data_IF_431809275922
#
_entry.id   IF_431809275922
#
_cell.length_a   1.000
_cell.length_b   1.000
_cell.length_c   1.000
_cell.angle_alpha   90.00
_cell.angle_beta   90.00
_cell.angle_gamma   90.00
#
_symmetry.space_group_name_H-M   'P 1'
#
loop_
_entity.id
_entity.type
_entity.pdbx_description
1 polymer ?
#
# COMPACT_ATOMS: atom_id res chain seq x y z
N UNK A 1 -9.14 -30.57 -32.61
CA UNK A 1 -9.98 -30.17 -31.88
C UNK A 1 -10.41 -31.44 -31.15
N UNK A 2 -10.37 -31.36 -30.12
CA UNK A 2 -9.96 -30.19 -28.67
C UNK A 2 -8.90 -30.16 -27.49
N UNK A 3 -7.84 -31.03 -27.88
CA UNK A 3 -6.68 -31.47 -26.66
C UNK A 3 -6.29 -30.17 -26.22
N UNK A 4 -6.16 -28.66 -26.87
CA UNK A 4 -5.54 -27.53 -26.19
C UNK A 4 -6.80 -27.04 -25.68
N UNK A 5 -8.08 -27.28 -25.01
CA UNK A 5 -8.76 -26.78 -24.04
C UNK A 5 -8.24 -27.48 -22.78
N UNK A 6 -8.34 -28.50 -22.64
CA UNK A 6 -7.65 -29.69 -21.07
C UNK A 6 -6.53 -28.37 -20.88
N UNK A 7 -5.37 -28.05 -21.57
CA UNK A 7 -4.08 -27.46 -20.76
C UNK A 7 -4.59 -25.75 -20.20
N UNK A 8 -5.37 -25.41 -21.44
CA UNK A 8 -5.91 -23.82 -20.98
C UNK A 8 -6.99 -23.85 -19.56
N UNK A 9 -7.82 -25.01 -19.29
CA UNK A 9 -8.17 -24.84 -17.76
C UNK A 9 -7.87 -25.25 -16.71
N UNK A 10 -6.32 -26.18 -17.10
CA UNK A 10 -5.57 -26.42 -15.85
C UNK A 10 -4.62 -25.24 -14.91
N UNK A 11 -4.37 -24.24 -16.26
CA UNK A 11 -3.45 -23.29 -16.40
C UNK A 11 -4.61 -21.92 -15.55
N UNK A 12 -6.20 -21.94 -15.43
CA UNK A 12 -7.01 -21.02 -14.96
C UNK A 12 -7.07 -21.55 -13.64
N UNK A 13 -7.15 -23.17 -13.20
CA UNK A 13 -8.07 -23.35 -11.90
C UNK A 13 -6.42 -23.54 -10.73
N UNK A 14 -5.18 -22.68 -10.87
CA UNK A 14 -4.23 -22.36 -9.75
C UNK A 14 -5.40 -21.65 -8.72
N UNK A 15 -6.01 -22.21 -7.70
CA UNK A 15 -6.54 -21.90 -6.78
C UNK A 15 -5.56 -20.90 -5.97
N UNK A 16 -5.25 -19.90 -6.21
CA UNK A 16 -5.19 -18.27 -5.46
C UNK A 16 -6.10 -18.43 -4.21
N UNK A 17 -5.26 -18.82 -3.68
CA UNK A 17 -5.71 -18.49 -1.64
C UNK A 17 -5.60 -17.44 -1.68
N UNK A 18 -6.72 -16.59 -1.63
CA UNK A 18 -6.40 -14.91 -1.42
C UNK A 18 -5.15 -14.48 -0.62
N UNK A 19 -4.08 -13.91 -1.52
CA UNK A 19 -2.85 -13.96 -0.83
C UNK A 19 -3.00 -12.97 -0.10
N UNK A 20 -2.34 -13.51 1.42
CA UNK A 20 -2.83 -11.79 2.66
C UNK A 20 -2.31 -11.11 2.02
N UNK A 21 -2.90 -9.61 2.33
CA UNK A 21 -2.38 -8.06 1.77
C UNK A 21 -1.33 -8.08 2.13
N UNK A 22 -0.09 -7.47 1.19
CA UNK A 22 1.06 -7.21 1.47
C UNK A 22 1.56 -6.25 2.36
N UNK A 23 1.56 -6.67 3.56
CA UNK A 23 1.78 -5.58 4.89
C UNK A 23 2.67 -3.99 3.76
N UNK A 24 2.15 -2.81 4.66
CA UNK A 24 1.55 -1.87 4.34
C UNK A 24 3.99 -1.40 4.76
N UNK A 25 4.66 -2.10 5.49
CA UNK A 25 5.90 -1.60 6.10
C UNK A 25 6.57 -2.60 4.70
N UNK A 26 6.31 -3.31 4.12
CA UNK A 26 7.10 -4.17 2.68
C UNK A 26 6.66 -3.47 1.67
N UNK A 27 5.51 -2.00 1.39
CA UNK A 27 5.52 -1.50 0.43
C UNK A 27 6.72 -0.87 -0.56
N UNK A 28 6.84 -1.51 -1.47
CA UNK A 28 8.23 -0.57 -2.10
C UNK A 28 7.75 0.42 -2.64
N UNK A 29 8.64 1.47 -3.32
CA UNK A 29 7.98 3.05 -3.99
C UNK A 29 7.13 2.80 -5.07
N UNK A 30 7.26 1.71 -5.55
CA UNK A 30 5.88 1.12 -6.78
C UNK A 30 4.56 0.65 -5.88
N UNK A 31 4.63 0.31 -4.94
CA UNK A 31 3.77 0.17 -4.26
C UNK A 31 2.55 1.31 -3.57
N UNK A 32 3.83 2.39 -3.49
CA UNK A 32 3.30 3.51 -2.65
C UNK A 32 2.84 4.14 -4.25
N UNK A 33 3.50 4.47 -4.91
CA UNK A 33 2.90 4.84 -6.39
C UNK A 33 1.58 4.21 -6.62
N UNK A 34 0.97 3.07 -6.56
CA UNK A 34 0.12 2.17 -6.79
C UNK A 34 -1.07 2.70 -5.97
N UNK A 35 -0.63 3.02 -4.63
CA UNK A 35 -1.57 3.51 -3.29
C UNK A 35 -1.50 4.37 -3.83
N UNK A 36 -0.77 5.43 -3.79
CA UNK A 36 -0.86 7.39 -4.55
C UNK A 36 -1.97 7.46 -5.70
N UNK A 37 -1.67 6.46 -6.75
CA UNK A 37 -2.46 6.63 -7.85
C UNK A 37 -4.07 5.84 -7.59
N UNK A 38 -4.54 5.25 -6.47
CA UNK A 38 -5.54 4.68 -6.59
C UNK A 38 -6.58 5.66 -5.25
N UNK A 39 -5.97 5.85 -4.21
CA UNK A 39 -6.52 6.58 -3.32
C UNK A 39 -6.19 7.89 -3.15
N UNK A 40 -5.17 8.58 -3.63
CA UNK A 40 -5.26 10.25 -3.92
C UNK A 40 -5.14 10.69 -5.60
N UNK A 41 -5.87 9.45 -6.19
CA UNK A 41 -6.21 10.28 -7.98
C UNK A 41 -5.93 11.10 -8.14
N UNK A 42 -6.84 12.28 -7.77
CA UNK A 42 -6.92 14.23 -7.89
C UNK A 42 -5.53 14.71 -7.98
N UNK A 43 -4.52 14.30 -6.47
CA UNK A 43 -3.57 14.60 -6.39
C UNK A 43 -2.38 13.96 -6.54
N UNK A 44 -2.54 12.72 -7.96
CA UNK A 44 -1.13 12.36 -8.56
C UNK A 44 -0.45 12.59 -8.98
N UNK A 45 -1.30 13.66 -10.17
CA UNK A 45 -0.57 14.20 -10.58
C UNK A 45 0.27 15.64 -10.64
N UNK A 46 -0.06 16.22 -9.36
CA UNK A 46 0.32 17.03 -9.00
C UNK A 46 2.06 16.58 -8.26
N UNK A 47 1.80 15.81 -6.96
CA UNK A 47 2.87 14.96 -6.43
C UNK A 47 3.51 13.50 -6.08
N UNK A 48 3.23 12.87 -7.27
CA UNK A 48 3.66 11.58 -7.26
C UNK A 48 4.70 11.57 -7.66
N UNK A 49 5.52 12.45 -8.26
CA UNK A 49 6.94 12.53 -8.68
C UNK A 49 7.52 13.03 -7.28
N UNK A 50 7.41 13.74 -6.23
CA UNK A 50 7.84 13.91 -5.05
C UNK A 50 7.83 12.99 -4.17
N UNK A 51 6.71 11.57 -4.82
CA UNK A 51 7.20 9.98 -3.49
C UNK A 51 8.35 9.38 -4.29
N UNK A 52 8.70 10.01 -5.81
CA UNK A 52 9.29 9.15 -6.11
C UNK A 52 11.04 9.36 -5.78
N UNK A 53 10.77 10.89 -5.56
CA UNK A 53 12.36 11.75 -5.73
C UNK A 53 12.71 11.59 -4.13
N UNK A 54 11.68 11.47 -3.65
CA UNK A 54 12.24 11.01 -1.87
C UNK A 54 12.03 9.54 -1.44
N UNK A 55 12.07 8.38 -2.52
CA UNK A 55 12.37 7.16 -2.34
C UNK A 55 11.52 6.75 -0.91
N UNK A 56 9.64 7.86 -1.18
CA UNK A 56 8.89 7.05 -0.20
C UNK A 56 8.63 5.43 -0.22
N UNK A 57 9.33 5.21 0.29
CA UNK A 57 8.77 3.52 1.11
C UNK A 57 7.66 2.74 1.78
N UNK A 58 6.51 2.39 2.46
CA UNK A 58 5.75 2.15 3.20
C UNK A 58 6.32 1.94 4.57
N UNK A 59 7.50 1.66 4.76
CA UNK A 59 8.18 2.12 6.05
C UNK A 59 8.16 3.34 6.14
N UNK A 60 8.64 4.59 5.32
CA UNK A 60 8.69 5.55 5.71
C UNK A 60 7.14 6.44 5.56
N UNK A 61 6.13 6.27 5.12
CA UNK A 61 4.66 6.21 5.06
C UNK A 61 3.80 6.31 6.15
N UNK A 62 4.12 4.84 6.77
CA UNK A 62 3.65 4.61 8.35
C UNK A 62 4.53 5.35 9.35
N UNK A 63 5.53 6.16 9.22
CA UNK A 63 6.41 6.75 10.10
C UNK A 63 6.32 8.76 9.43
N UNK A 64 5.25 8.89 8.49
CA UNK A 64 5.50 10.46 8.20
C UNK A 64 3.92 11.34 9.23
N UNK A 65 4.68 12.16 9.01
CA UNK A 65 3.69 13.26 10.31
C UNK A 65 3.60 14.30 8.79
N UNK A 66 2.17 15.19 9.40
CA UNK A 66 1.73 15.93 8.36
C UNK A 66 2.84 17.39 8.40
N UNK A 67 3.86 17.71 9.21
CA UNK A 67 4.79 17.76 8.76
C UNK A 67 5.93 17.95 7.57
N UNK A 68 6.20 16.16 7.69
CA UNK A 68 6.92 15.70 6.78
C UNK A 68 6.10 15.63 4.98
N UNK A 69 5.03 16.21 5.00
CA UNK A 69 4.42 16.37 3.84
C UNK A 69 4.56 18.07 3.60
N UNK A 70 4.69 18.58 4.52
CA UNK A 70 5.08 20.49 4.07
C UNK A 70 6.50 20.25 4.26
N UNK A 71 7.51 19.44 4.86
CA UNK A 71 9.33 19.09 3.89
C UNK A 71 9.29 19.20 2.45
N UNK A 72 7.97 17.83 2.18
CA UNK A 72 8.33 17.08 0.99
C UNK A 72 7.43 18.16 -0.06
N UNK A 73 6.89 19.34 0.48
CA UNK A 73 6.57 20.26 -0.58
C UNK A 73 4.99 20.23 -1.06
N UNK A 74 4.59 19.87 -0.41
CA UNK A 74 2.98 19.72 0.02
C UNK A 74 2.44 20.51 0.79
N UNK A 75 2.47 21.59 0.50
CA UNK A 75 2.33 23.44 0.74
C UNK A 75 0.68 23.66 1.16
N UNK A 76 0.00 23.42 0.03
CA UNK A 76 -1.68 23.46 0.20
C UNK A 76 -1.78 22.87 0.77
N UNK A 77 -2.51 23.67 2.20
CA UNK A 77 -3.20 22.55 3.44
C UNK A 77 -4.74 22.00 2.80
N UNK A 78 -5.17 22.40 2.14
CA UNK A 78 -6.38 21.14 1.62
C UNK A 78 -6.39 19.95 1.05
N UNK A 79 -4.83 20.35 -0.12
CA UNK A 79 -4.12 18.72 -0.78
C UNK A 79 -3.75 17.84 0.37
N UNK A 80 -2.62 18.89 1.51
CA UNK A 80 -2.15 18.08 2.35
C UNK A 80 -3.34 17.66 3.38
N UNK A 81 -4.37 17.96 3.75
CA UNK A 81 -5.49 17.14 4.76
C UNK A 81 -5.93 16.22 4.06
N UNK A 82 -5.90 16.45 2.66
CA UNK A 82 -6.55 15.15 1.74
C UNK A 82 -5.97 13.51 1.88
N UNK A 83 -4.72 14.05 1.35
CA UNK A 83 -3.42 12.94 1.51
C UNK A 83 -3.13 12.25 2.54
N UNK A 84 -3.00 13.21 4.01
CA UNK A 84 -2.79 13.32 5.15
C UNK A 84 -4.13 12.00 5.89
N UNK A 85 -5.33 12.06 5.18
CA UNK A 85 -6.36 11.20 6.06
C UNK A 85 -6.35 10.13 5.12
N UNK A 86 -5.66 9.94 4.05
CA UNK A 86 -5.35 8.96 3.34
C UNK A 86 -3.99 8.04 3.80
N UNK A 87 -3.22 8.96 4.34
CA UNK A 87 -2.13 8.40 5.23
C UNK A 87 -2.58 7.78 6.50
N UNK A 88 -3.17 8.39 7.24
CA UNK A 88 -3.79 8.04 8.59
C UNK A 88 -4.91 6.77 7.90
N UNK A 89 -5.29 6.35 6.98
CA UNK A 89 -5.77 5.12 6.72
C UNK A 89 -5.09 3.69 6.53
N UNK A 90 -3.89 4.15 6.17
CA UNK A 90 -3.03 3.25 5.82
C UNK A 90 -2.33 2.74 7.13
N UNK A 91 -1.89 4.19 7.91
CA UNK A 91 -1.32 3.74 8.73
C UNK A 91 -2.52 2.54 9.77
N UNK A 92 -3.72 3.29 10.05
CA UNK A 92 -4.82 2.29 11.02
C UNK A 92 -4.66 0.47 10.41
N UNK A 93 -4.73 0.35 9.13
CA UNK A 93 -4.57 -0.63 8.16
C UNK A 93 -3.22 -1.48 8.75
N UNK A 94 -2.25 -0.49 8.47
CA UNK A 94 -1.12 -1.57 9.27
C UNK A 94 -1.11 -2.17 10.44
N UNK A 95 -1.51 -1.19 11.20
CA UNK A 95 -1.76 -1.20 13.01
C UNK A 95 -3.02 -2.48 13.05
N UNK A 96 -3.63 -2.22 12.32
CA UNK A 96 -4.87 -3.73 12.73
C UNK A 96 -4.04 -5.12 12.30
N UNK A 97 -3.36 -4.59 10.83
CA UNK A 97 -2.57 -6.17 9.94
C UNK A 97 -1.36 -6.40 11.42
N UNK A 98 -0.43 -5.67 11.92
CA UNK A 98 0.31 -5.53 12.78
C UNK A 98 -0.29 -6.77 14.19
N UNK A 99 -1.43 -5.99 14.77
CA UNK A 99 -1.95 -6.61 15.74
C UNK A 99 -2.53 -7.96 15.57
N UNK A 100 -2.98 -8.51 14.01
CA UNK A 100 -3.25 -10.03 13.84
C UNK A 100 -2.25 -10.71 13.25
N UNK A 101 -1.11 -10.20 12.83
CA UNK A 101 -0.06 -10.61 12.91
C UNK A 101 0.64 -11.61 14.18
N UNK A 102 0.91 -10.60 15.46
CA UNK A 102 1.40 -10.48 16.57
C UNK A 102 0.54 -12.03 17.61
N UNK A 103 -0.59 -11.65 17.27
CA UNK A 103 -2.18 -12.88 18.03
C UNK A 103 -1.39 -14.19 17.33
N UNK A 104 -1.35 -14.05 15.87
CA UNK A 104 -1.23 -15.21 14.95
C UNK A 104 -0.08 -16.24 15.37
N UNK A 105 1.21 -15.55 15.49
CA UNK A 105 2.30 -15.45 15.89
C UNK A 105 2.27 -16.27 17.35
N UNK A 106 1.80 -15.92 18.77
CA UNK A 106 1.54 -15.98 19.97
C UNK A 106 0.63 -17.45 19.84
N UNK A 107 -0.28 -17.51 19.18
CA UNK A 107 -0.70 -19.05 18.81
C UNK A 107 0.21 -20.25 17.97
N UNK A 108 0.74 -19.98 17.08
CA UNK A 108 1.64 -20.70 16.71
C UNK A 108 2.90 -21.51 17.48
N UNK A 109 3.13 -20.66 18.64
CA UNK A 109 4.55 -21.42 19.46
C UNK A 109 3.71 -21.63 20.97
N UNK A 110 2.47 -21.35 21.36
CA UNK A 110 1.61 -22.43 22.29
C UNK A 110 0.91 -23.71 22.02
#
# INVERSE_FOLDING_TARGET
MDLLLGEEIEKYSKNVKPARPKPCYLWSVADVQKWFKRHCSEYFQLYSHLFIMHDITGKCLVRMTEATLIRLGIKDPLHREAIWREILKVKLKADTQEMMEIEMSSLMLS
#
